data_IF_864040483794
#
_entry.id   IF_864040483794
#
_cell.length_a   1.000
_cell.length_b   1.000
_cell.length_c   1.000
_cell.angle_alpha   90.00
_cell.angle_beta   90.00
_cell.angle_gamma   90.00
#
_symmetry.space_group_name_H-M   'P 1'
#
loop_
_entity.id
_entity.type
_entity.pdbx_description
1 polymer ?
#
# COMPACT_ATOMS: atom_id res chain seq x y z
N UNK A 1 26.63 -8.07 24.49
CA UNK A 1 27.71 -8.76 25.34
C UNK A 1 28.77 -9.01 24.16
N UNK A 2 29.99 -8.74 24.32
CA UNK A 2 31.10 -8.28 23.44
C UNK A 2 32.24 -9.24 24.87
N UNK A 3 33.46 -10.60 24.05
CA UNK A 3 34.36 -10.47 25.13
C UNK A 3 35.25 -9.65 25.64
N UNK A 4 35.62 -9.63 26.76
CA UNK A 4 36.08 -8.89 27.50
C UNK A 4 37.73 -9.44 28.21
N UNK A 5 38.62 -9.29 27.47
CA UNK A 5 40.25 -9.17 28.21
C UNK A 5 40.81 -8.55 28.76
N UNK A 6 41.29 -8.45 30.37
CA UNK A 6 42.10 -7.55 30.36
C UNK A 6 43.46 -6.88 30.13
N UNK A 7 43.22 -5.76 29.45
CA UNK A 7 44.33 -4.81 28.86
C UNK A 7 43.98 -4.38 27.30
N UNK A 8 43.07 -5.11 26.76
CA UNK A 8 42.62 -4.63 25.65
C UNK A 8 41.06 -3.49 25.64
N UNK A 9 41.06 -2.82 24.74
CA UNK A 9 39.57 -1.83 24.46
C UNK A 9 38.84 -2.63 24.13
N UNK A 10 37.42 -2.64 24.70
CA UNK A 10 36.71 -3.86 23.98
C UNK A 10 36.34 -3.41 22.72
N UNK A 11 35.91 -4.62 22.06
CA UNK A 11 35.70 -4.62 20.48
C UNK A 11 34.21 -4.03 20.31
N UNK A 12 34.53 -3.06 18.77
CA UNK A 12 33.09 -2.14 18.88
C UNK A 12 31.51 -3.30 17.91
N UNK A 13 30.69 -3.61 18.67
CA UNK A 13 29.73 -4.35 18.02
C UNK A 13 28.75 -3.37 17.20
N UNK A 14 29.50 -3.67 15.99
CA UNK A 14 28.55 -3.11 14.96
C UNK A 14 27.22 -4.36 14.72
N UNK A 15 25.78 -3.71 14.55
CA UNK A 15 24.55 -4.25 14.59
C UNK A 15 24.10 -3.57 13.13
N UNK A 16 24.10 -4.64 12.52
CA UNK A 16 23.00 -3.97 11.09
C UNK A 16 22.06 -4.49 11.13
N UNK A 17 20.71 -3.63 11.45
CA UNK A 17 19.75 -3.89 11.07
C UNK A 17 19.07 -3.89 9.53
N UNK A 18 18.51 -5.10 9.27
CA UNK A 18 17.73 -5.48 8.08
C UNK A 18 16.20 -5.56 7.90
N UNK A 19 15.89 -5.19 7.09
CA UNK A 19 14.07 -4.77 7.12
C UNK A 19 13.60 -6.42 6.36
N UNK A 20 12.66 -7.23 7.14
CA UNK A 20 12.13 -8.52 6.84
C UNK A 20 10.92 -8.18 5.98
N UNK A 21 10.61 -8.83 4.71
CA UNK A 21 9.49 -8.75 3.91
C UNK A 21 8.51 -8.76 4.73
N UNK A 22 7.15 -7.74 4.89
CA UNK A 22 6.08 -8.16 5.09
C UNK A 22 5.00 -8.28 4.15
N UNK A 23 3.66 -9.26 4.41
CA UNK A 23 3.05 -9.63 3.36
C UNK A 23 2.36 -8.32 2.72
N UNK A 24 2.03 -7.49 3.44
CA UNK A 24 1.29 -6.73 3.21
C UNK A 24 1.58 -5.19 2.96
N UNK A 25 2.97 -5.22 3.29
CA UNK A 25 3.55 -3.56 3.16
C UNK A 25 4.76 -3.69 2.60
N UNK A 26 4.86 -3.08 1.57
CA UNK A 26 6.57 -2.75 1.40
C UNK A 26 7.21 -1.05 1.92
N UNK A 27 8.23 -0.83 2.60
CA UNK A 27 8.83 0.08 2.81
C UNK A 27 9.36 0.92 1.34
N UNK A 28 9.51 2.20 1.71
CA UNK A 28 9.71 3.07 0.44
C UNK A 28 10.15 4.35 1.57
N UNK A 29 11.92 4.38 1.64
CA UNK A 29 12.32 5.44 2.81
C UNK A 29 11.76 5.57 3.98
N UNK A 30 10.60 6.40 4.20
CA UNK A 30 9.80 6.78 5.07
C UNK A 30 8.35 6.29 5.03
N UNK A 31 8.36 6.46 3.83
CA UNK A 31 6.67 5.57 3.18
C UNK A 31 6.46 4.39 3.52
N UNK A 32 5.49 4.32 3.89
CA UNK A 32 4.84 2.21 3.35
C UNK A 32 3.90 2.58 1.97
N UNK A 33 4.06 1.12 1.53
CA UNK A 33 3.40 1.14 -0.04
C UNK A 33 2.46 -0.05 0.18
N UNK A 34 1.34 0.02 0.27
CA UNK A 34 -0.12 -1.05 0.35
C UNK A 34 -0.21 -1.50 -1.23
N UNK A 35 -0.35 -2.67 -1.82
CA UNK A 35 -1.14 -2.78 -3.02
C UNK A 35 -2.60 -3.29 -2.69
N UNK A 36 -3.89 -3.07 -3.42
CA UNK A 36 -4.60 -3.47 -2.63
C UNK A 36 -5.44 -4.11 -4.94
N UNK A 37 -5.78 -5.29 -4.79
CA UNK A 37 -6.49 -5.08 -6.09
C UNK A 37 -8.06 -4.88 -6.23
N UNK A 38 -8.46 -4.14 -7.14
CA UNK A 38 -9.68 -3.78 -7.33
C UNK A 38 -10.43 -4.70 -8.95
N UNK A 39 -11.54 -5.15 -8.54
CA UNK A 39 -12.36 -6.02 -9.56
C UNK A 39 -12.77 -4.47 -10.62
N UNK A 40 -12.58 -5.09 -11.72
CA UNK A 40 -12.63 -3.79 -12.64
C UNK A 40 -14.15 -3.86 -12.97
N UNK A 41 -15.14 -4.15 -12.27
CA UNK A 41 -16.35 -3.66 -11.65
C UNK A 41 -16.52 -2.64 -10.60
N UNK A 42 -16.00 -2.50 -9.73
CA UNK A 42 -15.43 -1.74 -8.56
C UNK A 42 -15.01 -0.44 -9.05
N UNK A 43 -13.45 -0.87 -10.10
CA UNK A 43 -13.21 0.53 -10.32
C UNK A 43 -14.31 1.57 -11.24
N UNK A 44 -15.04 0.92 -11.71
CA UNK A 44 -15.83 1.80 -12.43
C UNK A 44 -16.92 2.34 -12.02
N UNK A 45 -17.60 1.56 -10.54
CA UNK A 45 -19.25 1.78 -9.81
C UNK A 45 -18.71 2.10 -8.76
N UNK A 46 -17.76 2.00 -8.04
CA UNK A 46 -17.38 2.52 -6.95
C UNK A 46 -16.96 0.99 -5.71
N UNK A 47 -15.83 1.38 -5.12
CA UNK A 47 -15.00 0.24 -4.45
C UNK A 47 -14.85 0.76 -3.09
N UNK A 48 -14.95 -0.19 -2.04
CA UNK A 48 -14.40 0.22 -0.91
C UNK A 48 -13.67 -1.18 0.05
N UNK A 49 -12.96 -0.91 0.50
CA UNK A 49 -11.93 -1.90 1.48
C UNK A 49 -11.50 -1.60 3.06
N UNK A 50 -10.72 -2.16 3.76
CA UNK A 50 -10.43 -2.05 4.87
C UNK A 50 -9.46 -3.08 4.93
N UNK A 51 -8.50 -2.71 5.94
CA UNK A 51 -7.07 -3.19 6.31
C UNK A 51 -6.90 -2.59 7.79
N UNK A 52 -5.67 -3.41 7.91
CA UNK A 52 -5.08 -3.25 9.71
C UNK A 52 -3.62 -2.05 9.04
N UNK A 53 -3.27 -1.11 9.73
CA UNK A 53 -1.97 -0.68 9.83
C UNK A 53 -0.73 -1.54 10.47
N UNK A 54 0.20 -1.25 10.53
CA UNK A 54 1.30 -1.95 11.59
C UNK A 54 0.88 -1.93 12.71
N UNK A 55 0.51 -0.90 13.21
CA UNK A 55 -0.34 -0.76 14.85
C UNK A 55 -1.33 -1.33 15.19
N UNK A 56 -1.97 -1.86 14.50
CA UNK A 56 -3.30 -2.60 14.67
C UNK A 56 -4.13 -2.35 14.03
N UNK A 57 -4.35 -0.54 14.21
CA UNK A 57 -5.56 0.20 13.90
C UNK A 57 -6.15 -0.49 12.86
N UNK A 58 -7.08 -0.34 12.21
CA UNK A 58 -8.08 -0.71 10.98
C UNK A 58 -8.69 0.57 10.14
N UNK A 59 -8.13 0.90 9.35
CA UNK A 59 -8.60 2.08 8.15
C UNK A 59 -9.26 1.38 7.25
N UNK A 60 -10.13 2.20 6.43
CA UNK A 60 -11.02 2.30 5.49
C UNK A 60 -11.15 3.28 4.39
N UNK A 61 -10.65 1.97 3.58
CA UNK A 61 -10.79 3.34 2.25
C UNK A 61 -12.00 3.02 1.40
N UNK A 62 -12.49 4.10 0.90
CA UNK A 62 -14.16 4.27 0.17
C UNK A 62 -13.49 5.18 -0.95
N UNK A 63 -14.34 4.67 -2.28
CA UNK A 63 -14.09 5.33 -4.01
C UNK A 63 -15.25 5.23 -4.73
N UNK A 64 -16.34 5.80 -3.94
CA UNK A 64 -18.05 5.69 -4.09
C UNK A 64 -18.21 6.24 -5.34
N UNK A 65 -17.58 7.66 -5.71
CA UNK A 65 -17.50 8.55 -6.44
C UNK A 65 -16.70 8.90 -7.15
N UNK A 66 -15.37 8.00 -7.43
CA UNK A 66 -14.30 8.01 -8.36
C UNK A 66 -14.05 7.10 -8.82
N UNK A 67 -13.59 7.01 -10.50
CA UNK A 67 -13.36 6.06 -11.18
C UNK A 67 -11.61 5.65 -10.71
N UNK A 68 -11.95 4.52 -10.36
CA UNK A 68 -10.56 3.83 -10.26
C UNK A 68 -9.51 3.36 -11.37
N UNK A 69 -8.49 4.50 -11.62
CA UNK A 69 -7.86 4.10 -12.91
C UNK A 69 -6.44 3.05 -12.53
N UNK A 70 -5.80 2.57 -13.61
CA UNK A 70 -4.97 1.69 -13.51
C UNK A 70 -3.57 2.39 -12.80
N UNK A 71 -2.70 2.34 -11.84
CA UNK A 71 -1.65 2.92 -11.23
C UNK A 71 -2.23 3.92 -10.50
N UNK A 72 -3.69 3.78 -10.16
CA UNK A 72 -4.47 4.79 -8.89
C UNK A 72 -3.83 5.02 -7.74
N UNK A 73 -3.26 5.78 -7.12
CA UNK A 73 -2.96 5.89 -6.09
C UNK A 73 -3.06 6.22 -4.72
N UNK A 74 -4.08 6.38 -3.72
CA UNK A 74 -4.09 6.96 -2.25
C UNK A 74 -3.35 7.27 -1.45
N UNK A 75 -2.98 7.95 -1.02
CA UNK A 75 -1.87 9.12 0.13
C UNK A 75 -2.78 8.96 1.65
N UNK A 76 -2.42 8.11 2.26
CA UNK A 76 -3.24 8.79 3.76
C UNK A 76 -1.77 9.25 4.47
N UNK A 77 -1.69 10.66 4.48
CA UNK A 77 -0.75 11.12 5.26
C UNK A 77 -0.68 10.94 7.02
N UNK A 78 0.70 10.71 7.02
CA UNK A 78 1.58 10.46 8.56
C UNK A 78 1.20 9.07 8.99
N UNK A 79 0.59 7.93 8.12
CA UNK A 79 0.42 6.65 8.65
C UNK A 79 1.40 5.29 8.03
N UNK A 80 2.78 5.87 7.64
CA UNK A 80 4.08 5.95 6.95
C UNK A 80 4.71 5.27 8.08
N UNK A 81 6.16 5.41 8.04
CA UNK A 81 7.17 4.83 9.00
C UNK A 81 7.54 6.43 9.79
N UNK A 82 8.54 6.45 11.33
CA UNK A 82 8.73 6.91 11.76
C UNK A 82 10.12 7.55 11.30
N UNK A 83 9.93 8.89 11.21
CA UNK A 83 11.06 9.66 10.35
C UNK A 83 12.12 9.78 11.49
N UNK A 84 13.28 9.28 11.14
CA UNK A 84 14.90 9.53 12.26
C UNK A 84 15.06 10.84 12.26
N UNK A 85 15.20 11.00 13.75
CA UNK A 85 16.02 11.83 13.81
C UNK A 85 14.70 13.21 14.38
N UNK A 86 13.42 13.27 13.73
CA UNK A 86 12.27 13.94 14.30
C UNK A 86 11.18 13.35 14.53
N UNK A 87 10.99 13.89 16.33
CA UNK A 87 9.94 13.43 16.96
C UNK A 87 8.58 13.27 16.63
N UNK A 88 7.92 12.73 16.61
CA UNK A 88 6.41 12.40 16.37
C UNK A 88 6.00 12.78 14.55
N UNK A 89 7.26 12.88 13.75
CA UNK A 89 7.19 13.36 12.26
C UNK A 89 6.68 11.70 11.69
N UNK A 90 5.83 10.95 10.96
CA UNK A 90 5.96 9.99 9.88
C UNK A 90 5.80 10.39 8.52
N UNK A 91 6.11 8.93 7.52
CA UNK A 91 6.13 9.34 6.45
C UNK A 91 4.82 8.93 6.18
N UNK A 92 4.41 8.88 4.41
CA UNK A 92 2.47 8.53 4.35
C UNK A 92 2.50 7.45 4.06
N UNK A 93 1.91 6.32 4.11
CA UNK A 93 0.74 5.26 3.67
C UNK A 93 0.33 5.53 2.21
N UNK A 94 0.77 5.07 1.15
CA UNK A 94 0.26 4.70 0.05
C UNK A 94 -0.35 3.65 -0.51
N UNK A 95 -1.35 3.97 -0.95
CA UNK A 95 -2.59 2.26 -1.21
C UNK A 95 -2.19 2.97 -2.82
N UNK A 96 -1.15 2.14 -3.50
CA UNK A 96 -1.46 1.42 -4.84
C UNK A 96 -2.92 0.50 -5.54
N UNK A 97 -4.09 1.00 -5.93
CA UNK A 97 -4.66 0.21 -6.94
C UNK A 97 -4.50 -0.56 -7.75
N UNK A 98 -4.58 -1.65 -8.01
CA UNK A 98 -4.45 -2.64 -9.00
C UNK A 98 -5.80 -3.04 -10.04
N UNK A 99 -6.07 -2.64 -11.04
CA UNK A 99 -7.51 -3.29 -11.33
C UNK A 99 -7.30 -4.47 -12.37
N UNK A 100 -8.02 -5.58 -11.53
CA UNK A 100 -8.26 -6.92 -11.88
C UNK A 100 -9.20 -7.10 -13.23
N UNK A 101 -8.59 -7.19 -13.87
CA UNK A 101 -9.78 -7.29 -15.46
C UNK A 101 -10.10 -8.86 -15.64
N UNK A 102 -11.30 -9.33 -16.01
CA UNK A 102 -12.27 -10.59 -16.14
C UNK A 102 -11.35 -10.65 -17.30
N UNK A 103 -11.32 -12.15 -17.15
CA UNK A 103 -10.45 -13.02 -18.23
C UNK A 103 -11.24 -13.28 -19.68
N UNK A 104 -12.58 -13.39 -19.10
CA UNK A 104 -13.40 -13.18 -20.31
C UNK A 104 -14.58 -12.63 -20.34
N UNK A 105 -15.34 -11.88 -21.00
CA UNK A 105 -16.65 -11.07 -20.81
C UNK A 105 -17.79 -12.39 -22.21
N UNK A 106 -18.48 -12.49 -21.89
CA UNK A 106 -20.03 -12.88 -23.11
C UNK A 106 -19.94 -12.11 -23.71
N UNK A 107 -21.28 -12.39 -24.74
CA UNK A 107 -21.46 -11.46 -25.82
C UNK A 107 -22.25 -10.56 -25.57
N UNK A 108 -23.35 -10.80 -24.38
CA UNK A 108 -23.72 -10.01 -23.94
C UNK A 108 -23.85 -8.69 -23.19
N UNK A 109 -22.72 -9.54 -22.48
CA UNK A 109 -21.74 -8.59 -21.01
C UNK A 109 -21.12 -7.29 -22.26
N UNK A 110 -20.32 -8.07 -23.41
CA UNK A 110 -19.75 -7.15 -24.55
C UNK A 110 -20.65 -6.13 -24.87
N UNK A 111 -22.30 -6.37 -25.64
CA UNK A 111 -22.49 -5.56 -26.08
C UNK A 111 -23.05 -4.61 -24.97
N UNK A 112 -23.70 -4.95 -23.62
CA UNK A 112 -24.03 -4.09 -22.66
C UNK A 112 -22.87 -3.02 -22.04
N UNK A 113 -21.55 -3.39 -22.14
CA UNK A 113 -20.62 -2.39 -21.76
C UNK A 113 -20.13 -1.70 -23.23
N UNK A 114 -20.59 -2.51 -23.85
CA UNK A 114 -19.97 -1.11 -25.28
C UNK A 114 -21.35 -0.43 -25.71
N UNK A 115 -22.47 -0.30 -25.51
CA UNK A 115 -23.56 0.59 -25.22
C UNK A 115 -23.18 1.84 -23.59
N UNK A 116 -23.48 1.17 -22.78
CA UNK A 116 -23.34 1.99 -21.85
C UNK A 116 -21.70 2.74 -21.81
N UNK A 117 -20.73 2.39 -22.08
CA UNK A 117 -19.34 3.18 -22.07
C UNK A 117 -19.04 3.82 -23.40
N UNK A 118 -20.12 4.03 -24.35
CA UNK A 118 -20.01 4.81 -25.50
C UNK A 118 -19.93 6.15 -25.52
N UNK A 119 -20.42 6.37 -24.60
CA UNK A 119 -20.65 8.56 -24.21
C UNK A 119 -19.44 8.69 -22.98
N UNK A 120 -18.76 7.72 -22.41
CA UNK A 120 -17.58 8.44 -21.91
C UNK A 120 -16.38 8.29 -22.42
N UNK A 121 -16.44 8.21 -22.99
CA UNK A 121 -15.02 8.82 -24.47
C UNK A 121 -15.15 10.04 -25.48
#
# INVERSE_FOLDING_TARGET
MGDERAGCLPGDAILTVSEKRHPAFKRVGDDLVLKAEVPLVGALTGWSFSFRLLGGRKVSCSFQDEVVRPGYEKVIAGEGMPVPGQKGARGDLRVKLDVVFPKELTAEQRAGLAEILRGSC
#
